data_IF_978010036398
#
_entry.id   IF_978010036398
#
_cell.length_a   1.000
_cell.length_b   1.000
_cell.length_c   1.000
_cell.angle_alpha   90.00
_cell.angle_beta   90.00
_cell.angle_gamma   90.00
#
_symmetry.space_group_name_H-M   'P 1'
#
loop_
_entity.id
_entity.type
_entity.pdbx_description
1 polymer ?
#
# COMPACT_ATOMS: atom_id res chain seq x y z
N UNK A 1 8.33 1.59 -1.75
CA UNK A 1 7.64 0.28 -2.01
C UNK A 1 6.74 0.44 -2.59
N UNK A 2 6.17 -0.04 -2.87
CA UNK A 2 4.46 -0.78 -3.95
C UNK A 2 4.10 -1.71 -2.84
N UNK A 3 2.19 -1.29 -2.19
CA UNK A 3 1.80 -2.42 -2.17
C UNK A 3 0.30 -2.17 -3.01
N UNK A 4 -0.54 -3.55 -2.81
CA UNK A 4 -1.79 -3.29 -3.51
C UNK A 4 -3.08 -3.68 -2.59
N UNK A 5 -3.36 -3.47 -2.11
CA UNK A 5 -4.66 -3.40 -0.93
C UNK A 5 -5.76 -3.84 -2.00
N UNK A 6 -6.59 -5.18 -1.87
CA UNK A 6 -7.96 -5.50 -2.50
C UNK A 6 -8.58 -6.18 -1.65
N UNK A 7 -10.12 -6.18 -1.59
CA UNK A 7 -11.23 -6.94 -0.71
C UNK A 7 -11.18 -8.27 -1.34
N UNK A 8 -10.14 -8.97 -2.21
CA UNK A 8 -9.74 -10.26 -2.55
C UNK A 8 -8.90 -11.23 -1.24
N UNK A 9 -8.25 -10.21 -0.64
CA UNK A 9 -7.66 -10.72 0.22
C UNK A 9 -7.96 -12.03 1.42
N UNK A 10 -7.45 -12.85 0.84
CA UNK A 10 -7.49 -13.56 2.05
C UNK A 10 -6.94 -13.75 3.43
N UNK A 11 -7.97 -13.47 4.10
CA UNK A 11 -6.92 -13.49 5.64
C UNK A 11 -6.83 -15.03 5.93
N UNK A 12 -5.22 -14.96 6.37
CA UNK A 12 -4.69 -16.80 7.22
C UNK A 12 -6.24 -16.94 7.78
N UNK A 13 -6.72 -18.27 7.39
CA UNK A 13 -7.88 -18.58 8.10
C UNK A 13 -7.70 -19.23 9.45
N UNK A 14 -6.44 -19.86 9.56
CA UNK A 14 -5.82 -19.78 10.60
C UNK A 14 -5.68 -19.09 11.70
N UNK A 15 -5.57 -17.43 11.36
CA UNK A 15 -5.99 -16.65 12.74
C UNK A 15 -7.58 -15.86 13.05
N UNK A 16 -8.08 -16.81 12.16
CA UNK A 16 -9.71 -16.88 12.33
C UNK A 16 -10.08 -17.40 13.63
N UNK A 17 -10.00 -17.28 14.69
CA UNK A 17 -10.40 -18.14 15.81
C UNK A 17 -11.21 -17.11 16.61
N UNK A 18 -12.43 -17.74 16.36
CA UNK A 18 -13.77 -17.79 17.27
C UNK A 18 -13.72 -17.98 18.29
N UNK A 19 -13.77 -17.83 19.57
CA UNK A 19 -14.26 -18.71 20.67
C UNK A 19 -15.34 -18.39 21.30
N UNK A 20 -16.48 -19.34 21.62
CA UNK A 20 -17.98 -19.08 21.30
C UNK A 20 -18.25 -20.62 21.99
N UNK A 21 -18.86 -21.03 23.45
CA UNK A 21 -19.06 -22.10 23.95
C UNK A 21 -20.13 -23.01 22.64
N UNK A 22 -20.40 -22.55 21.99
CA UNK A 22 -20.94 -23.29 21.20
C UNK A 22 -20.55 -23.32 19.54
N UNK A 23 -19.90 -23.74 18.11
CA UNK A 23 -20.03 -23.94 17.29
C UNK A 23 -21.04 -23.12 16.38
N UNK A 24 -20.14 -21.57 16.10
CA UNK A 24 -21.60 -20.61 15.35
C UNK A 24 -21.83 -21.16 13.96
N UNK A 25 -21.31 -22.41 13.27
CA UNK A 25 -21.31 -22.88 12.44
C UNK A 25 -21.11 -21.48 10.98
N UNK A 26 -20.34 -20.58 11.22
CA UNK A 26 -19.91 -19.17 10.95
C UNK A 26 -19.36 -18.96 8.86
N UNK A 27 -20.20 -18.51 8.42
CA UNK A 27 -19.83 -18.89 7.41
C UNK A 27 -19.55 -17.16 6.61
N UNK A 28 -18.17 -16.91 5.93
CA UNK A 28 -18.25 -15.52 5.53
C UNK A 28 -18.61 -15.35 4.11
N UNK A 29 -19.41 -14.79 4.06
CA UNK A 29 -19.64 -14.07 2.44
C UNK A 29 -18.81 -13.52 2.31
N UNK A 30 -17.99 -13.80 0.92
CA UNK A 30 -17.13 -13.31 0.24
C UNK A 30 -17.81 -12.98 -1.12
N UNK A 31 -17.97 -11.53 -1.22
CA UNK A 31 -18.51 -10.76 -2.43
C UNK A 31 -17.38 -10.47 -3.71
N UNK A 32 -17.67 -11.57 -4.38
CA UNK A 32 -16.80 -11.49 -5.45
C UNK A 32 -17.35 -10.89 -6.65
N UNK A 33 -18.52 -10.47 -6.66
CA UNK A 33 -19.06 -9.39 -7.53
C UNK A 33 -18.47 -7.92 -7.61
N UNK A 34 -18.07 -7.64 -6.68
CA UNK A 34 -18.01 -6.33 -6.36
C UNK A 34 -16.21 -6.03 -6.10
N UNK A 35 -15.11 -6.71 -7.21
CA UNK A 35 -13.88 -6.75 -7.06
C UNK A 35 -12.76 -5.36 -6.59
N UNK A 36 -12.55 -4.56 -5.91
CA UNK A 36 -11.61 -3.61 -6.12
C UNK A 36 -10.03 -3.49 -5.74
N UNK A 37 -8.99 -3.35 -6.28
CA UNK A 37 -7.80 -3.23 -5.71
C UNK A 37 -6.93 -1.71 -5.73
N UNK A 38 -6.43 -1.18 -4.54
CA UNK A 38 -5.83 0.27 -4.73
C UNK A 38 -4.41 -0.32 -4.74
N UNK A 39 -3.93 0.25 -5.32
CA UNK A 39 -1.70 0.74 -5.59
C UNK A 39 -1.46 1.88 -4.14
N UNK A 40 -0.43 1.31 -3.56
CA UNK A 40 -0.07 2.41 -2.38
C UNK A 40 1.44 2.44 -2.75
N UNK A 41 1.91 3.55 -2.66
CA UNK A 41 3.20 3.45 -2.55
C UNK A 41 3.49 4.79 -1.28
N UNK A 42 4.37 3.76 -1.10
CA UNK A 42 5.13 4.70 0.35
C UNK A 42 6.32 4.33 0.61
N UNK A 43 7.49 5.03 1.48
CA UNK A 43 8.85 5.13 1.55
C UNK A 43 9.00 4.86 2.84
N UNK A 44 9.99 4.56 3.59
CA UNK A 44 10.68 4.40 5.21
C UNK A 44 11.67 5.15 4.49
N UNK A 45 12.43 6.22 5.36
CA UNK A 45 13.41 7.23 4.69
C UNK A 45 13.75 7.61 6.36
N UNK A 46 14.73 6.15 6.97
CA UNK A 46 15.76 6.87 8.34
C UNK A 46 14.26 6.55 9.20
N UNK A 47 14.13 7.47 9.82
CA UNK A 47 13.19 7.40 10.80
C UNK A 47 11.63 8.10 10.51
N UNK A 48 11.91 8.09 9.33
CA UNK A 48 10.65 8.87 8.67
C UNK A 48 9.61 8.51 7.61
N UNK A 49 8.41 7.97 7.66
CA UNK A 49 7.23 7.97 7.06
C UNK A 49 7.47 8.91 5.88
N UNK A 50 7.38 8.17 4.56
CA UNK A 50 6.57 9.34 3.85
C UNK A 50 5.66 8.62 2.58
N UNK A 51 4.51 9.75 2.33
CA UNK A 51 2.97 8.81 1.80
C UNK A 51 2.40 8.80 2.91
N UNK A 52 1.38 7.94 2.42
CA UNK A 52 0.54 7.23 1.40
C UNK A 52 0.40 7.95 0.11
N UNK A 53 0.41 7.19 -0.88
CA UNK A 53 0.36 8.06 -2.28
C UNK A 53 -0.63 6.99 -2.54
N UNK A 54 -2.06 7.27 -2.79
CA UNK A 54 -3.12 6.38 -3.65
C UNK A 54 -3.13 6.28 -4.71
N UNK A 55 -2.91 5.57 -5.75
CA UNK A 55 -3.26 5.29 -7.23
C UNK A 55 -4.45 5.11 -7.52
N UNK A 56 -5.86 5.80 -8.02
CA UNK A 56 -6.74 6.06 -8.40
C UNK A 56 -7.08 4.62 -9.49
N UNK A 57 -6.58 4.99 -10.24
CA UNK A 57 -6.27 4.08 -11.54
C UNK A 57 -5.02 2.99 -11.52
N UNK A 58 -5.15 2.01 -12.95
CA UNK A 58 -4.17 1.18 -12.84
C UNK A 58 -3.01 1.53 -13.10
N UNK A 59 -2.07 1.36 -12.31
CA UNK A 59 -0.49 2.20 -12.21
C UNK A 59 0.03 1.41 -13.62
N UNK A 60 0.52 2.24 -14.45
CA UNK A 60 1.41 1.85 -15.43
C UNK A 60 2.86 2.72 -15.53
N UNK A 61 4.15 2.65 -16.06
CA UNK A 61 4.90 3.30 -16.14
C UNK A 61 4.53 5.14 -15.97
N UNK A 62 3.51 5.51 -17.31
CA UNK A 62 3.58 6.81 -17.40
C UNK A 62 2.85 7.33 -15.83
N UNK A 63 1.75 6.70 -15.39
CA UNK A 63 1.26 7.43 -14.44
C UNK A 63 2.05 7.20 -13.23
N UNK A 64 3.21 6.32 -12.90
CA UNK A 64 3.91 5.93 -11.99
C UNK A 64 5.20 7.52 -11.75
N UNK A 65 5.81 7.34 -13.44
CA UNK A 65 6.64 8.76 -13.95
C UNK A 65 5.60 10.50 -13.72
N UNK A 66 4.89 10.22 -13.71
CA UNK A 66 4.04 11.29 -13.08
C UNK A 66 3.88 11.87 -11.51
N UNK A 67 3.16 10.52 -10.97
CA UNK A 67 3.27 10.79 -9.41
C UNK A 67 5.33 11.32 -9.23
N UNK A 68 6.25 10.47 -9.42
CA UNK A 68 7.82 11.10 -9.79
C UNK A 68 8.08 12.51 -9.66
N UNK A 69 7.26 12.95 -10.39
CA UNK A 69 7.76 13.82 -11.13
C UNK A 69 7.13 14.95 -10.62
N UNK A 70 5.68 14.58 -10.09
CA UNK A 70 4.52 16.22 -9.59
C UNK A 70 4.34 15.76 -8.15
N UNK A 71 4.24 14.75 -7.63
CA UNK A 71 3.62 14.15 -6.28
C UNK A 71 4.69 13.77 -5.20
N UNK A 72 5.66 12.90 -5.97
CA UNK A 72 6.50 13.00 -4.56
C UNK A 72 7.25 14.17 -4.24
N UNK A 73 7.73 15.15 -4.94
CA UNK A 73 8.33 16.09 -4.19
C UNK A 73 8.10 16.48 -3.51
N UNK A 74 6.23 17.04 -3.53
CA UNK A 74 5.91 17.50 -2.12
C UNK A 74 5.71 17.04 -0.76
N UNK A 75 5.57 15.26 -1.10
CA UNK A 75 6.29 14.74 0.33
C UNK A 75 7.37 15.03 0.04
N UNK A 76 8.35 15.17 -0.47
CA UNK A 76 9.78 15.18 0.20
C UNK A 76 9.80 16.44 0.92
N UNK A 77 8.93 17.49 0.41
CA UNK A 77 9.19 18.82 1.18
C UNK A 77 9.39 19.00 2.88
N UNK A 78 8.85 17.86 3.34
CA UNK A 78 8.47 17.61 4.44
C UNK A 78 9.53 17.00 5.63
N UNK A 79 10.71 16.25 4.44
CA UNK A 79 12.34 15.91 4.90
C UNK A 79 13.01 16.74 5.09
N UNK A 80 13.94 16.56 6.34
CA UNK A 80 14.80 17.07 6.34
C UNK A 80 15.89 17.03 4.97
N UNK A 81 16.87 18.00 5.10
CA UNK A 81 16.98 18.39 3.71
C UNK A 81 18.76 17.57 3.70
N UNK A 82 18.89 17.33 4.91
CA UNK A 82 20.53 16.72 5.28
C UNK A 82 20.09 15.03 4.91
N UNK A 83 19.17 14.74 5.58
CA UNK A 83 18.16 13.44 5.11
C UNK A 83 18.14 13.36 3.69
N UNK A 84 17.17 14.22 2.81
CA UNK A 84 17.34 14.16 1.44
C UNK A 84 18.46 13.92 0.42
N UNK A 85 19.77 14.73 1.03
CA UNK A 85 21.06 14.77 0.31
C UNK A 85 21.88 13.36 0.66
N UNK A 86 21.58 12.31 1.49
CA UNK A 86 22.18 11.69 1.52
C UNK A 86 21.33 10.44 1.70
N UNK A 87 19.96 10.46 0.89
CA UNK A 87 19.05 9.57 0.43
C UNK A 87 19.96 9.09 -1.06
N UNK A 88 19.52 7.38 -1.01
CA UNK A 88 19.34 6.74 -2.14
C UNK A 88 18.12 6.35 -2.27
N UNK A 89 17.93 6.25 -3.93
CA UNK A 89 16.51 5.83 -4.20
C UNK A 89 16.42 4.53 -4.70
N UNK A 90 15.77 3.14 -4.40
CA UNK A 90 15.77 2.14 -4.83
C UNK A 90 14.21 1.55 -5.08
N UNK A 91 14.60 0.81 -6.11
CA UNK A 91 13.32 0.34 -6.39
C UNK A 91 13.43 -1.47 -7.08
N UNK A 92 12.82 -2.21 -7.35
CA UNK A 92 12.54 -3.52 -6.99
C UNK A 92 12.57 -3.91 -8.89
N UNK A 93 12.81 -2.59 -9.73
CA UNK A 93 12.86 -2.92 -11.35
C UNK A 93 11.60 -3.60 -11.72
N UNK A 94 10.30 -3.56 -11.24
CA UNK A 94 9.16 -4.14 -11.89
C UNK A 94 8.52 -3.04 -13.44
#
# INVERSE_FOLDING_TARGET
DKATFCNRGSINRHNCHYYLDANPHWQRSQEFQRQWAIKVWAVILGDVIVGPYFFEENLNATIYLRFLQDDLPNFLRYVDNDLLRRMWFQQDGA
#
